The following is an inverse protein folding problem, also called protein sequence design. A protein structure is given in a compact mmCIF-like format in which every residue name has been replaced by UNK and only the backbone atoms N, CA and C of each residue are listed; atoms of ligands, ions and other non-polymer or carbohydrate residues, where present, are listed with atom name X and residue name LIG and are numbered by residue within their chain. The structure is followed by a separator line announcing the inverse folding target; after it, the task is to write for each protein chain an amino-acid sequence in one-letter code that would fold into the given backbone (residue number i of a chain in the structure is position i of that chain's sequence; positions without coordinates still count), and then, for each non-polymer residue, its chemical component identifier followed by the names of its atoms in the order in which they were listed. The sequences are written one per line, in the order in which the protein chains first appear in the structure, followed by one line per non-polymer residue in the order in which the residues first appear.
data_IF_603901719902
#
_entry.id   IF_603901719902
#
_cell.length_a   1.000
_cell.length_b   1.000
_cell.length_c   1.000
_cell.angle_alpha   90.00
_cell.angle_beta   90.00
_cell.angle_gamma   90.00
#
_symmetry.space_group_name_H-M   'P 1'
#
loop_
_entity.id
_entity.type
_entity.pdbx_description
1 polymer ?
#
# COMPACT_ATOMS: atom_id res chain seq x y z
N UNK A 1 6.80 -0.47 3.33
CA UNK A 1 7.34 -0.01 4.40
C UNK A 1 8.14 1.53 4.31
N UNK A 2 8.10 1.99 5.67
CA UNK A 2 8.53 3.64 5.25
C UNK A 2 7.32 4.79 4.44
N UNK A 3 6.25 4.17 5.00
CA UNK A 3 5.04 4.65 4.12
C UNK A 3 4.70 6.02 4.19
N UNK A 4 5.21 7.66 4.21
CA UNK A 4 5.11 8.80 4.33
C UNK A 4 3.40 9.32 3.96
N UNK A 5 3.31 8.47 2.76
CA UNK A 5 1.81 8.56 2.32
C UNK A 5 2.56 9.38 0.79
N UNK A 6 2.23 9.26 -0.56
CA UNK A 6 2.23 9.82 -1.71
C UNK A 6 2.05 11.69 -1.64
N UNK A 7 0.94 11.67 -0.56
CA UNK A 7 0.50 13.28 -0.08
C UNK A 7 1.53 13.75 0.10
N UNK A 8 2.58 13.51 0.72
CA UNK A 8 3.78 14.46 1.40
C UNK A 8 5.44 13.93 0.54
N UNK A 9 4.66 13.43 -0.60
CA UNK A 9 6.28 13.62 -1.63
C UNK A 9 7.47 12.80 -1.19
N UNK A 10 7.15 11.74 -0.76
CA UNK A 10 8.41 10.84 -0.17
C UNK A 10 8.34 9.90 -0.62
N UNK A 11 9.33 8.54 0.16
CA UNK A 11 9.35 7.23 -0.93
C UNK A 11 9.36 6.54 0.09
N UNK A 12 8.46 4.86 -0.42
CA UNK A 12 8.90 3.71 0.12
C UNK A 12 8.80 2.87 -0.44
N UNK A 13 9.02 1.28 0.08
CA UNK A 13 9.04 0.30 -0.46
C UNK A 13 7.36 -0.94 -0.25
N UNK A 14 6.90 -1.62 -1.49
CA UNK A 14 5.46 -2.19 -0.80
C UNK A 14 5.91 -3.83 -1.76
N UNK A 15 5.89 -4.42 -0.58
CA UNK A 15 5.82 -5.59 -1.51
C UNK A 15 4.59 -6.19 -1.06
N UNK A 16 3.93 -7.24 -2.44
CA UNK A 16 3.24 -7.60 -2.88
C UNK A 16 2.80 -8.92 -2.33
N UNK A 17 2.14 -9.69 -1.30
CA UNK A 17 1.80 -10.97 -0.64
C UNK A 17 0.98 -11.51 -1.86
N UNK A 18 1.51 -12.70 -2.63
CA UNK A 18 1.26 -13.30 -3.73
C UNK A 18 -0.45 -14.24 -3.25
N UNK A 19 -0.73 -15.24 -1.50
CA UNK A 19 -1.37 -15.76 -1.12
C UNK A 19 -2.80 -15.52 -0.75
N UNK A 20 -2.67 -13.65 -1.31
CA UNK A 20 -3.96 -12.41 -1.23
C UNK A 20 -4.22 -12.23 -2.62
N UNK A 21 -5.21 -12.15 -3.28
CA UNK A 21 -5.35 -11.82 -4.82
C UNK A 21 -7.02 -11.80 -5.40
N UNK A 22 -6.93 -10.63 -5.79
CA UNK A 22 -8.82 -10.91 -6.68
C UNK A 22 -8.36 -10.79 -7.99
N UNK A 23 -9.57 -11.68 -8.63
CA UNK A 23 -9.79 -11.91 -9.97
C UNK A 23 -10.64 -11.93 -10.26
N UNK A 24 -10.13 -10.95 -11.51
CA UNK A 24 -11.38 -11.14 -12.72
C UNK A 24 -11.48 -11.64 -14.14
N UNK A 25 -12.86 -12.03 -14.74
CA UNK A 25 -13.07 -12.56 -16.09
C UNK A 25 -14.03 -12.11 -16.81
N UNK A 26 -14.02 -11.31 -17.79
CA UNK A 26 -14.57 -11.05 -19.33
C UNK A 26 -15.25 -11.70 -20.02
N UNK A 27 -16.36 -11.72 -20.21
CA UNK A 27 -16.67 -12.58 -21.35
C UNK A 27 -17.55 -11.63 -22.19
N UNK A 28 -17.62 -11.82 -23.79
CA UNK A 28 -18.52 -11.33 -24.24
C UNK A 28 -20.08 -11.57 -23.99
N UNK A 29 -20.64 -9.78 -23.93
CA UNK A 29 -22.30 -10.32 -23.68
C UNK A 29 -23.24 -9.14 -24.52
N UNK A 30 -24.44 -9.12 -24.49
CA UNK A 30 -25.13 -8.09 -25.37
C UNK A 30 -25.29 -7.39 -24.25
N UNK A 31 -25.48 -7.56 -23.11
CA UNK A 31 -25.79 -6.68 -21.82
C UNK A 31 -24.12 -6.79 -20.49
N UNK A 32 -24.51 -5.67 -20.43
CA UNK A 32 -23.45 -5.66 -19.26
C UNK A 32 -24.06 -6.29 -17.52
N UNK A 33 -23.03 -7.33 -17.38
CA UNK A 33 -23.64 -7.95 -16.04
C UNK A 33 -22.29 -7.97 -15.37
N UNK A 34 -22.40 -8.02 -13.57
CA UNK A 34 -21.28 -8.30 -13.03
C UNK A 34 -22.39 -9.61 -12.55
N UNK A 35 -21.23 -10.34 -12.38
CA UNK A 35 -21.57 -11.58 -11.43
C UNK A 35 -20.85 -11.63 -10.80
N UNK A 36 -20.43 -12.21 -9.26
CA UNK A 36 -19.69 -12.34 -8.28
C UNK A 36 -19.51 -14.03 -8.31
N UNK A 37 -18.49 -14.45 -8.15
CA UNK A 37 -17.57 -16.12 -8.02
C UNK A 37 -18.98 -16.19 -6.93
N UNK A 38 -18.98 -17.87 -7.88
CA UNK A 38 -20.23 -18.76 -6.92
C UNK A 38 -19.96 -19.40 -5.98
N UNK A 39 -18.18 -19.20 -5.35
CA UNK A 39 -17.80 -20.24 -4.74
C UNK A 39 -16.59 -19.30 -3.82
N UNK A 40 -16.08 -18.13 -4.63
CA UNK A 40 -15.13 -17.21 -4.09
C UNK A 40 -15.46 -15.90 -3.40
N UNK A 41 -16.90 -15.56 -3.89
CA UNK A 41 -17.43 -14.25 -3.27
C UNK A 41 -19.11 -14.54 -2.36
N UNK A 42 -18.38 -15.64 -1.38
CA UNK A 42 -19.41 -15.88 -0.99
C UNK A 42 -19.60 -14.95 0.56
N UNK A 43 -19.26 -13.90 1.19
CA UNK A 43 -18.77 -12.77 2.06
C UNK A 43 -19.10 -11.78 1.49
N UNK A 44 -21.09 -11.36 1.86
CA UNK A 44 -21.28 -10.01 1.84
C UNK A 44 -20.67 -9.43 3.09
N UNK A 45 -20.17 -8.66 2.31
CA UNK A 45 -19.61 -7.42 3.66
C UNK A 45 -20.83 -6.17 3.47
N UNK A 46 -21.00 -5.31 4.62
CA UNK A 46 -21.71 -4.53 5.09
C UNK A 46 -21.14 -3.06 4.50
N UNK A 47 -19.74 -3.14 4.06
CA UNK A 47 -18.92 -2.12 3.63
C UNK A 47 -17.39 -2.75 3.37
N UNK A 48 -17.07 -1.71 2.72
CA UNK A 48 -15.44 -2.24 2.00
C UNK A 48 -14.57 -2.09 3.18
N UNK A 49 -15.07 -1.47 4.03
CA UNK A 49 -14.46 -1.79 5.07
C UNK A 49 -13.54 -2.29 6.19
N UNK A 50 -14.77 -3.67 6.08
CA UNK A 50 -14.83 -4.77 6.46
C UNK A 50 -13.55 -5.77 5.56
N UNK A 51 -12.95 -5.11 4.53
CA UNK A 51 -11.65 -5.56 3.89
C UNK A 51 -10.33 -4.88 4.24
N UNK A 52 -10.40 -4.39 5.58
CA UNK A 52 -9.52 -3.32 5.74
C UNK A 52 -8.12 -3.99 5.92
N UNK A 53 -6.79 -3.47 5.59
CA UNK A 53 -5.85 -3.93 5.76
C UNK A 53 -4.44 -4.58 4.22
N UNK A 54 -5.50 -4.83 3.74
CA UNK A 54 -4.61 -5.87 2.35
C UNK A 54 -5.45 -5.17 1.37
N UNK A 55 -5.84 -3.84 1.02
CA UNK A 55 -6.28 -3.45 -0.08
C UNK A 55 -7.08 -4.00 -0.73
N UNK A 56 -8.43 -5.01 -0.70
CA UNK A 56 -8.80 -5.44 -1.51
C UNK A 56 -9.90 -4.45 -2.26
N UNK A 57 -10.64 -3.86 -2.01
CA UNK A 57 -11.24 -2.76 -3.06
C UNK A 57 -10.10 -2.13 -4.40
N UNK A 58 -9.55 -1.99 -4.19
CA UNK A 58 -7.98 -1.71 -5.23
C UNK A 58 -7.42 -2.88 -6.26
N UNK A 59 -7.84 -3.85 -4.97
CA UNK A 59 -7.12 -5.08 -6.09
C UNK A 59 -8.72 -5.31 -6.87
N UNK A 60 -9.40 -5.51 -6.45
CA UNK A 60 -10.86 -5.35 -7.86
C UNK A 60 -10.85 -4.79 -8.79
N UNK A 61 -10.63 -3.45 -8.51
CA UNK A 61 -10.84 -2.56 -9.67
C UNK A 61 -9.29 -2.58 -10.05
N UNK A 62 -8.00 -2.80 -9.85
CA UNK A 62 -6.26 -3.67 -10.74
C UNK A 62 -7.22 -4.53 -11.55
N UNK A 63 -7.14 -5.33 -10.72
CA UNK A 63 -7.82 -6.95 -11.50
C UNK A 63 -8.84 -6.33 -13.52
N UNK A 64 -9.90 -5.50 -12.20
CA UNK A 64 -10.88 -5.60 -13.61
C UNK A 64 -10.15 -4.57 -14.90
N UNK A 65 -9.25 -3.83 -14.11
CA UNK A 65 -8.76 -3.31 -15.49
C UNK A 65 -7.63 -3.73 -15.98
N UNK A 66 -7.09 -4.78 -15.75
CA UNK A 66 -5.89 -5.39 -15.74
C UNK A 66 -6.84 -6.50 -17.62
N UNK A 67 -7.73 -6.86 -16.86
CA UNK A 67 -8.73 -7.85 -17.38
C UNK A 67 -8.96 -6.99 -18.84
N UNK A 68 -9.76 -5.70 -18.47
CA UNK A 68 -9.86 -4.89 -20.05
C UNK A 68 -9.23 -4.38 -20.83
N UNK A 69 -8.06 -4.45 -20.15
CA UNK A 69 -6.53 -4.43 -21.40
C UNK A 69 -6.34 -5.25 -21.86
N UNK A 70 -6.14 -6.50 -21.43
CA UNK A 70 -5.99 -7.75 -22.04
C UNK A 70 -7.20 -8.31 -22.56
N UNK A 71 -8.19 -8.46 -22.64
CA UNK A 71 -9.77 -8.36 -23.30
C UNK A 71 -10.34 -7.37 -24.55
N UNK A 72 -9.56 -6.19 -24.25
CA UNK A 72 -9.31 -5.29 -25.50
C UNK A 72 -8.26 -5.64 -26.49
N UNK A 73 -6.81 -6.12 -26.08
CA UNK A 73 -5.69 -6.34 -26.47
C UNK A 73 -5.12 -4.89 -26.62
N UNK A 74 -5.25 -3.94 -25.75
CA UNK A 74 -4.60 -2.29 -25.46
C UNK A 74 -3.84 -2.49 -25.08
N UNK A 75 -3.15 -3.35 -23.80
CA UNK A 75 -2.36 -3.46 -22.84
C UNK A 75 -0.72 -2.37 -22.98
N UNK A 76 -0.39 -2.85 -24.25
CA UNK A 76 0.64 -2.67 -24.85
C UNK A 76 0.49 -0.80 -25.22
N UNK A 77 -0.45 -0.16 -25.62
CA UNK A 77 -0.82 1.07 -25.79
C UNK A 77 -1.14 1.99 -24.56
N UNK A 78 -1.39 1.44 -23.45
CA UNK A 78 -1.04 1.58 -21.69
C UNK A 78 -0.25 1.43 -21.32
N UNK A 79 1.05 2.38 -21.42
CA UNK A 79 2.29 2.48 -20.69
C UNK A 79 2.20 1.96 -18.93
N UNK A 80 2.94 0.84 -18.22
CA UNK A 80 2.45 0.74 -16.68
C UNK A 80 2.70 1.73 -15.69
N UNK A 81 3.14 2.80 -16.12
CA UNK A 81 3.24 3.69 -15.19
C UNK A 81 2.14 4.75 -15.05
N UNK A 82 1.31 4.94 -15.99
CA UNK A 82 -0.32 5.93 -16.29
C UNK A 82 -1.17 4.57 -15.62
N UNK A 83 -0.91 3.23 -15.42
CA UNK A 83 -2.06 2.38 -14.96
C UNK A 83 -2.34 2.91 -13.94
N UNK A 84 -1.86 3.15 -12.42
CA UNK A 84 -2.34 3.51 -10.63
C UNK A 84 -2.88 4.66 -11.26
N UNK A 85 -2.55 5.77 -12.05
CA UNK A 85 -3.33 6.92 -11.94
C UNK A 85 -4.62 6.85 -12.68
N UNK A 86 -4.54 5.70 -13.87
CA UNK A 86 -5.94 5.56 -14.31
C UNK A 86 -6.99 4.64 -13.42
N UNK A 87 -6.91 3.72 -12.40
CA UNK A 87 -7.12 3.50 -11.39
C UNK A 87 -7.79 3.70 -10.42
N UNK A 88 -7.27 4.71 -9.61
CA UNK A 88 -7.10 5.90 -8.80
C UNK A 88 -8.04 6.45 -9.17
N UNK A 89 -8.16 6.97 -10.70
CA UNK A 89 -9.12 7.88 -11.04
C UNK A 89 -10.79 7.38 -11.53
N UNK A 90 -10.39 6.33 -11.83
CA UNK A 90 -11.63 5.41 -11.35
C UNK A 90 -12.22 5.36 -10.16
N UNK A 91 -11.75 5.19 -8.97
CA UNK A 91 -12.18 5.33 -7.96
C UNK A 91 -12.68 6.57 -7.62
N UNK A 92 -12.00 7.74 -7.50
CA UNK A 92 -12.28 9.10 -7.33
C UNK A 92 -13.97 9.22 -8.18
N UNK A 93 -13.79 9.01 -9.26
CA UNK A 93 -15.21 9.29 -9.87
C UNK A 93 -16.32 8.64 -9.11
N UNK A 94 -16.59 7.67 -8.18
CA UNK A 94 -16.82 6.86 -7.14
C UNK A 94 -17.10 7.78 -6.10
N UNK A 95 -16.54 8.82 -5.83
CA UNK A 95 -16.27 9.20 -4.59
C UNK A 95 -15.24 8.88 -3.44
N UNK A 96 -14.81 7.60 -4.01
CA UNK A 96 -13.95 6.99 -2.80
C UNK A 96 -12.59 7.94 -2.86
N UNK A 97 -12.05 8.08 -1.65
CA UNK A 97 -10.98 9.09 -1.38
C UNK A 97 -9.53 7.81 -1.23
N UNK A 98 -8.67 7.80 -1.86
CA UNK A 98 -7.40 6.65 -2.08
C UNK A 98 -6.66 7.60 -2.39
N UNK A 99 -5.60 6.79 -1.43
CA UNK A 99 -4.19 7.11 -2.23
C UNK A 99 -3.31 6.25 -3.29
N UNK A 100 -2.10 6.70 -3.97
CA UNK A 100 -2.15 6.05 -5.06
C UNK A 100 -1.01 4.65 -4.89
N UNK A 101 -0.50 4.87 -3.66
CA UNK A 101 0.57 3.33 -3.61
C UNK A 101 -0.12 2.09 -3.14
N UNK A 102 -0.82 1.98 -3.24
CA UNK A 102 -1.90 0.59 -3.24
C UNK A 102 -1.75 0.36 -4.50
N UNK A 103 -2.62 1.03 -5.49
CA UNK A 103 -2.51 0.85 -6.94
C UNK A 103 -1.41 0.45 -7.74
N UNK A 104 -0.49 1.08 -7.03
CA UNK A 104 1.33 1.38 -7.91
C UNK A 104 1.71 -0.69 -7.49
N UNK A 105 1.82 -0.85 -6.21
CA UNK A 105 1.46 -1.91 -5.52
C UNK A 105 1.13 -3.38 -6.19
N UNK A 106 0.10 -2.57 -6.72
CA UNK A 106 -1.01 -4.09 -7.15
C UNK A 106 -0.57 -4.69 -9.24
N UNK A 107 -0.16 -3.20 -9.51
CA UNK A 107 0.10 -2.94 -11.19
C UNK A 107 1.02 -3.40 -11.08
N UNK A 108 2.30 -3.15 -10.82
CA UNK A 108 3.99 -3.70 -10.67
C UNK A 108 3.91 -5.24 -9.95
N UNK A 109 3.37 -5.26 -8.99
CA UNK A 109 3.82 -7.02 -8.65
C UNK A 109 5.05 -6.61 -7.85
N UNK A 110 4.96 -8.07 -6.53
CA UNK A 110 6.58 -8.36 -5.93
C UNK A 110 7.02 -6.94 -5.25
N UNK A 111 8.29 -6.69 -5.78
CA UNK A 111 9.08 -5.66 -4.57
C UNK A 111 8.90 -4.63 -5.76
N UNK A 112 8.72 -3.67 -4.90
CA UNK A 112 8.48 -2.01 -5.79
C UNK A 112 9.32 -0.92 -4.93
N UNK A 113 9.67 -0.77 -5.00
CA UNK A 113 10.43 0.98 -4.54
C UNK A 113 10.04 2.31 -5.40
N UNK A 114 9.10 2.74 -4.49
CA UNK A 114 8.36 4.12 -5.32
C UNK A 114 9.10 5.54 -4.72
N UNK A 115 9.05 6.49 -5.76
CA UNK A 115 9.85 7.53 -5.54
C UNK A 115 8.71 8.79 -5.75
N UNK A 116 8.08 9.35 -4.89
CA UNK A 116 7.04 10.73 -4.85
C UNK A 116 7.48 11.82 -4.75
N UNK A 117 8.92 11.88 -5.47
CA UNK A 117 9.46 13.25 -5.22
C UNK A 117 8.64 14.33 -6.36
N UNK A 118 8.22 15.41 -5.85
CA UNK A 118 7.56 16.76 -6.37
C UNK A 118 8.36 16.84 -7.66
N UNK A 119 9.54 16.77 -7.92
CA UNK A 119 10.05 17.65 -9.17
C UNK A 119 9.60 16.58 -10.39
N UNK A 120 9.97 14.86 -10.11
CA UNK A 120 9.50 14.21 -11.01
C UNK A 120 8.14 14.23 -10.92
N UNK A 121 7.20 14.10 -10.08
CA UNK A 121 5.45 14.39 -10.32
C UNK A 121 5.43 15.41 -10.98
N UNK A 122 5.93 16.08 -11.16
CA UNK A 122 5.16 17.32 -11.86
C UNK A 122 5.80 17.77 -13.07
N UNK A 123 7.13 17.04 -13.70
CA UNK A 123 7.48 17.11 -14.84
C UNK A 123 6.83 15.61 -15.78
N UNK A 124 6.42 15.02 -14.65
CA UNK A 124 5.88 13.42 -15.99
C UNK A 124 4.51 12.77 -15.92
N UNK A 125 4.08 14.10 -14.62
CA UNK A 125 2.82 13.61 -14.47
C UNK A 125 2.56 12.24 -13.60
N UNK A 126 3.64 11.48 -13.04
CA UNK A 126 3.42 10.34 -12.23
C UNK A 126 5.06 9.71 -11.50
N UNK A 127 5.15 9.13 -10.30
CA UNK A 127 6.17 8.84 -9.58
C UNK A 127 6.97 8.09 -10.43
N UNK A 128 8.32 7.94 -9.68
CA UNK A 128 8.98 6.95 -10.13
C UNK A 128 9.08 5.60 -9.46
N UNK A 129 8.79 4.29 -10.26
CA UNK A 129 8.91 2.70 -9.58
C UNK A 129 9.45 2.04 -10.39
N UNK A 130 10.03 1.83 -9.33
CA UNK A 130 11.57 0.88 -9.69
C UNK A 130 11.34 -0.42 -9.33
N UNK A 131 10.75 -1.64 -10.03
CA UNK A 131 10.93 -3.07 -9.42
C UNK A 131 11.87 -3.49 -8.97
N UNK A 132 12.33 -4.35 -8.19
CA UNK A 132 13.05 -5.02 -7.67
C UNK A 132 13.25 -6.17 -7.29
N UNK A 133 13.93 -6.79 -6.96
CA UNK A 133 14.57 -8.34 -6.72
C UNK A 133 13.72 -9.16 -5.57
N UNK A 134 12.73 -10.02 -5.55
CA UNK A 134 11.92 -10.62 -4.12
C UNK A 134 12.97 -10.73 -3.29
N UNK A 135 14.56 -11.72 -4.00
CA UNK A 135 15.45 -12.82 -3.68
C UNK A 135 16.72 -11.60 -2.54
N UNK A 136 16.23 -10.34 -2.49
CA UNK A 136 16.81 -9.02 -1.70
C UNK A 136 15.99 -9.02 -0.77
N UNK A 137 14.83 -9.54 -0.10
CA UNK A 137 14.04 -9.58 1.03
C UNK A 137 14.76 -11.06 1.91
N UNK A 138 15.00 -10.62 3.44
CA UNK A 138 14.76 -11.78 4.22
C UNK A 138 13.30 -12.17 4.43
N UNK A 139 13.72 -13.82 5.03
CA UNK A 139 12.28 -14.17 5.75
C UNK A 139 11.07 -13.02 6.32
N UNK A 140 10.24 -13.29 5.98
CA UNK A 140 8.85 -12.14 6.48
C UNK A 140 8.25 -12.53 6.98
N UNK A 141 7.62 -12.50 8.12
CA UNK A 141 6.34 -13.27 8.71
C UNK A 141 5.41 -12.00 8.83
N UNK A 142 3.58 -12.59 8.02
CA UNK A 142 2.64 -11.86 8.01
C UNK A 142 1.99 -12.43 9.60
N UNK A 143 1.86 -11.17 10.56
CA UNK A 143 0.94 -11.49 11.74
C UNK A 143 -0.35 -10.77 11.68
N UNK A 144 -0.89 -11.18 11.71
CA UNK A 144 -2.81 -10.64 11.53
C UNK A 144 -3.57 -11.04 13.24
N UNK A 145 -3.72 -9.71 13.59
CA UNK A 145 -5.49 -9.66 14.82
C UNK A 145 -6.60 -9.04 13.96
N UNK A 146 -7.97 -9.70 14.75
CA UNK A 146 -9.11 -9.43 13.90
C UNK A 146 -9.24 -8.46 15.29
N UNK A 147 -9.10 -7.29 14.74
CA UNK A 147 -9.27 -5.77 15.36
C UNK A 147 -9.51 -4.58 14.53
N UNK A 148 -10.66 -4.56 13.87
CA UNK A 148 -11.18 -3.39 13.16
C UNK A 148 -10.79 -2.10 13.26
N UNK A 149 -9.75 -1.54 12.97
CA UNK A 149 -9.73 0.14 13.15
C UNK A 149 -9.93 1.01 12.21
N UNK A 150 -10.35 1.86 12.62
CA UNK A 150 -11.09 3.16 11.59
C UNK A 150 -9.73 3.78 11.36
N UNK A 151 -9.16 3.63 10.11
CA UNK A 151 -8.24 4.65 9.97
C UNK A 151 -8.33 5.91 9.46
N UNK A 152 -9.45 5.97 9.20
CA UNK A 152 -9.65 7.37 8.64
C UNK A 152 -9.59 8.75 9.95
N UNK A 153 -10.21 8.76 10.86
CA UNK A 153 -10.23 9.73 11.88
C UNK A 153 -8.36 9.70 12.23
N UNK A 154 -7.63 8.34 12.19
CA UNK A 154 -6.11 9.21 12.54
C UNK A 154 -5.08 9.51 11.65
N UNK A 155 -5.43 9.46 10.03
CA UNK A 155 -4.95 9.67 9.47
C UNK A 155 -5.12 11.42 8.77
N UNK A 156 -6.49 11.89 8.81
CA UNK A 156 -6.64 12.88 8.96
C UNK A 156 -6.24 14.28 9.77
N UNK A 157 -6.09 13.46 11.31
CA UNK A 157 -5.53 14.48 12.27
C UNK A 157 -3.95 14.80 11.61
N UNK A 158 -3.56 14.04 11.19
CA UNK A 158 -1.72 14.30 10.51
C UNK A 158 -1.79 15.19 9.86
N UNK A 159 -2.82 14.31 8.67
CA UNK A 159 -3.03 15.12 7.17
C UNK A 159 -3.05 16.80 7.81
N UNK A 160 -3.56 17.55 8.45
CA UNK A 160 -4.18 18.63 9.17
C UNK A 160 -2.98 19.47 9.77
N UNK A 161 -2.26 18.60 10.60
CA UNK A 161 -1.14 19.13 11.46
C UNK A 161 0.26 19.30 9.74
N UNK A 162 -0.04 18.53 9.27
CA UNK A 162 1.07 18.96 7.78
C UNK A 162 0.69 20.27 7.07
N UNK A 163 -0.31 20.02 6.32
CA UNK A 163 -1.21 21.43 6.05
C UNK A 163 -0.84 22.32 6.70
N UNK A 164 -1.02 22.68 8.03
CA UNK A 164 -0.75 23.73 9.07
C UNK A 164 0.67 24.04 9.13
N UNK A 165 2.01 23.48 8.85
CA UNK A 165 2.95 23.51 8.20
C UNK A 165 3.73 23.13 9.78
N UNK A 166 3.13 21.82 11.09
CA UNK A 166 3.63 21.48 12.20
C UNK A 166 4.76 21.09 11.83
N UNK A 167 5.99 21.40 12.03
CA UNK A 167 7.17 21.62 12.28
C UNK A 167 7.87 20.01 12.41
N UNK A 168 7.22 19.28 13.23
CA UNK A 168 7.74 17.82 14.07
C UNK A 168 7.18 16.81 13.14
N UNK A 169 6.06 17.60 12.28
CA UNK A 169 5.17 16.50 11.40
C UNK A 169 5.80 16.51 10.18
N UNK A 170 6.61 17.50 9.42
CA UNK A 170 7.44 17.86 8.15
C UNK A 170 8.74 17.02 8.55
N UNK A 171 9.32 17.47 9.57
CA UNK A 171 10.73 16.86 9.75
C UNK A 171 10.35 15.16 9.95
N UNK A 172 9.77 14.77 10.96
CA UNK A 172 9.38 13.63 11.18
C UNK A 172 8.58 12.87 9.65
N UNK A 173 7.89 13.03 8.81
CA UNK A 173 7.51 12.41 7.26
C UNK A 173 8.89 12.51 6.41
N UNK A 174 9.41 14.00 6.20
CA UNK A 174 11.26 13.94 5.47
C UNK A 174 12.15 12.70 6.11
N UNK A 175 12.30 12.40 7.55
CA UNK A 175 12.98 11.94 7.97
C UNK A 175 12.23 10.29 7.65
N UNK A 176 11.15 9.96 7.68
CA UNK A 176 10.17 8.76 6.92
C UNK A 176 10.54 8.39 5.44
N UNK A 177 10.50 9.60 4.69
CA UNK A 177 11.09 9.57 3.19
C UNK A 177 12.90 9.02 3.10
N UNK A 178 13.50 9.41 3.89
CA UNK A 178 14.82 9.24 4.15
C UNK A 178 15.00 8.20 4.28
N UNK A 179 14.84 7.74 5.69
CA UNK A 179 14.43 5.78 5.50
C UNK A 179 14.50 4.68 4.73
N UNK A 180 13.16 5.27 3.69
CA UNK A 180 12.54 4.57 2.94
C UNK A 180 14.05 4.04 1.52
N UNK A 181 14.54 6.10 1.18
CA UNK A 181 15.92 5.76 0.69
C UNK A 181 17.03 5.12 1.10
N UNK A 182 17.26 4.63 2.49
CA UNK A 182 18.31 4.12 3.58
C UNK A 182 17.65 2.53 2.80
N UNK A 183 16.73 2.10 2.96
CA UNK A 183 16.26 0.96 3.25
C UNK A 183 16.27 0.20 1.98
N UNK A 184 16.16 0.94 0.58
CA UNK A 184 16.25 0.50 -0.61
C UNK A 184 17.81 0.54 -0.79
N UNK A 185 18.64 1.49 -0.61
CA UNK A 185 20.52 1.25 -0.65
C UNK A 185 20.44 -0.39 0.09
N UNK A 186 20.60 -0.27 1.39
CA UNK A 186 20.16 -1.58 2.30
C UNK A 186 19.94 -2.44 2.09
N UNK A 187 18.79 -2.79 1.48
CA UNK A 187 18.17 -4.29 0.74
C UNK A 187 19.38 -4.65 -0.25
N UNK A 188 19.69 -3.44 -1.41
CA UNK A 188 20.38 -3.97 -2.31
C UNK A 188 21.81 -4.84 -1.75
N UNK A 189 21.90 -4.24 -0.32
CA UNK A 189 23.56 -4.61 0.00
C UNK A 189 23.30 -5.47 0.81
N UNK A 190 22.04 -6.09 1.08
CA UNK A 190 21.53 -7.43 1.66
C UNK A 190 22.08 -7.51 3.49
N UNK A 191 22.42 -6.00 3.80
CA UNK A 191 22.56 -5.86 5.55
C UNK A 191 21.45 -5.50 5.98
N UNK A 192 20.49 -6.65 6.29
CA UNK A 192 19.56 -7.32 7.18
C UNK A 192 19.44 -6.86 8.31
N UNK A 193 20.89 -6.63 9.01
CA UNK A 193 21.37 -5.82 10.48
C UNK A 193 20.73 -4.31 10.50
N UNK A 194 20.91 -3.36 9.33
CA UNK A 194 20.90 -2.04 9.48
C UNK A 194 19.40 -2.13 8.81
N UNK A 195 18.66 -3.08 8.01
CA UNK A 195 17.59 -3.14 8.11
C UNK A 195 16.32 -3.34 8.83
N UNK A 196 16.90 -3.93 9.95
CA UNK A 196 15.94 -4.11 10.79
C UNK A 196 16.22 -2.78 12.08
N UNK A 197 17.09 -2.18 11.85
CA UNK A 197 17.15 -0.63 12.30
C UNK A 197 16.46 0.34 11.80
N UNK A 198 16.30 0.28 10.51
CA UNK A 198 15.22 1.63 9.74
C UNK A 198 14.01 0.96 9.89
N UNK A 199 13.50 -0.25 10.44
CA UNK A 199 12.51 -0.52 10.22
C UNK A 199 11.60 -0.42 11.78
N UNK A 200 12.60 -0.38 12.82
CA UNK A 200 12.37 0.07 14.19
C UNK A 200 12.24 1.29 14.52
N UNK A 201 13.40 2.20 13.50
CA UNK A 201 13.26 3.63 13.15
C UNK A 201 11.82 4.32 13.15
N UNK A 202 11.51 3.79 12.00
CA UNK A 202 10.00 4.04 11.44
C UNK A 202 8.92 3.73 12.33
N UNK A 203 8.37 3.15 12.41
CA UNK A 203 7.89 2.42 13.69
C UNK A 203 7.74 3.14 15.15
N UNK A 204 8.78 3.70 15.51
CA UNK A 204 8.70 5.28 16.54
C UNK A 204 8.42 6.31 15.98
N UNK A 205 8.80 6.81 14.50
CA UNK A 205 8.75 8.16 13.79
C UNK A 205 6.87 7.42 13.59
N UNK A 206 6.60 6.46 13.46
CA UNK A 206 5.02 6.40 13.31
C UNK A 206 4.06 6.42 14.92
N UNK A 207 4.97 5.71 15.57
CA UNK A 207 4.19 6.42 16.98
C UNK A 207 4.23 7.32 17.37
N UNK A 208 5.12 8.54 17.15
CA UNK A 208 5.40 10.02 17.44
C UNK A 208 4.17 11.14 16.83
N UNK A 209 4.34 10.59 15.59
CA UNK A 209 3.40 11.14 14.54
C UNK A 209 1.69 10.89 14.49
N UNK A 210 1.44 9.80 14.84
CA UNK A 210 -0.01 9.25 15.15
C UNK A 210 -0.59 8.92 16.36
N UNK A 211 0.72 8.81 17.38
CA UNK A 211 0.22 8.50 19.22
C UNK A 211 0.06 7.43 19.04
N UNK A 212 0.18 6.45 20.58
CA UNK A 212 0.47 5.31 20.58
C UNK A 212 -1.07 4.71 20.64
N UNK A 213 -2.19 5.36 20.78
CA UNK A 213 -3.52 5.03 21.02
C UNK A 213 -4.03 4.75 19.21
N UNK A 214 -3.85 5.48 18.34
CA UNK A 214 -3.98 5.40 17.03
C UNK A 214 -2.94 4.06 16.66
N UNK A 215 -2.35 3.71 17.08
CA UNK A 215 -1.59 2.34 17.06
C UNK A 215 -2.26 1.50 17.63
N UNK A 216 -3.28 1.36 18.38
CA UNK A 216 -4.15 0.39 19.44
C UNK A 216 -2.70 -0.60 20.24
N UNK A 217 -3.05 -0.50 21.14
CA UNK A 217 -2.40 -1.38 21.99
C UNK A 217 -2.32 -2.90 21.91
N UNK A 218 -3.32 -3.71 21.35
CA UNK A 218 -2.97 -5.11 20.42
C UNK A 218 -1.66 -5.03 19.47
N UNK A 219 -1.52 -4.14 18.68
CA UNK A 219 -0.87 -4.01 18.04
C UNK A 219 0.88 -3.32 18.00
N UNK A 220 0.85 -2.94 19.47
CA UNK A 220 1.84 -2.64 20.33
C UNK A 220 2.86 -3.93 21.01
N UNK A 221 1.45 -4.66 21.60
CA UNK A 221 1.79 -5.87 22.34
C UNK A 221 2.28 -6.91 21.51
N UNK A 222 2.16 -6.81 20.13
CA UNK A 222 2.43 -8.10 18.93
C UNK A 222 4.05 -7.46 18.89
N UNK A 223 3.90 -6.59 18.45
CA UNK A 223 5.96 -5.62 18.19
C UNK A 223 6.59 -5.93 19.25
N UNK A 224 6.22 -5.95 21.10
CA UNK A 224 7.01 -6.58 21.90
C UNK A 224 6.74 -7.70 22.35
N UNK A 225 5.90 -8.55 21.21
CA UNK A 225 6.25 -10.10 21.97
C UNK A 225 5.55 -10.51 23.00
N UNK A 226 4.35 -10.00 23.45
CA UNK A 226 3.21 -9.92 24.33
C UNK A 226 2.43 -10.93 24.47
N UNK A 227 1.85 -11.05 23.21
CA UNK A 227 0.78 -11.96 22.62
C UNK A 227 0.52 -13.31 22.68
N UNK A 228 -0.13 -13.63 23.30
CA UNK A 228 -0.65 -14.94 24.07
C UNK A 228 -1.30 -16.08 22.44
N UNK A 229 -1.31 -15.48 21.59
CA UNK A 229 -2.26 -16.21 20.05
C UNK A 229 -1.74 -15.48 18.74
N UNK A 230 -1.07 -15.53 18.01
CA UNK A 230 -0.62 -15.20 16.97
C UNK A 230 -0.61 -16.24 15.68
N UNK A 231 -1.46 -15.83 14.70
CA UNK A 231 -1.92 -16.81 13.63
C UNK A 231 -0.80 -16.44 12.79
N UNK A 232 0.83 -17.08 12.63
CA UNK A 232 1.89 -16.65 11.66
C UNK A 232 1.68 -17.61 10.22
N UNK A 233 1.93 -16.79 8.84
CA UNK A 233 1.94 -17.20 8.04
C UNK A 233 2.67 -16.61 7.02
N UNK A 234 3.77 -17.78 6.80
CA UNK A 234 5.15 -17.80 5.94
C UNK A 234 4.88 -17.33 4.92
N UNK A 235 5.72 -16.32 4.24
CA UNK A 235 5.15 -15.06 2.79
C UNK A 235 5.79 -16.24 1.98
#
# INVERSE_FOLDING_TARGET
MWNPSDVYFGRTISLSIKNFSATVRLEPSRDLVIRPHPFHDLVSFSSTQHLAGLSGSSAIVCATFNCLLDFYEVRHLVKVEIRPDLILNAEKELGIVAGLQDRIAQVYGGLVYMNFNKEHMDKLGHGLFSPMDIDLLPPLYLIYAENPSDSGKVHNSVRQRWLNGDPCIRSSMEEVANLALEGHRVLLEKNYTELVSLINRNFDLRRQMFGGDALGSPNIKMIEGDLKTVSVVET
#
